data_IF_961585167376
#
_entry.id   IF_961585167376
#
_cell.length_a   1.000
_cell.length_b   1.000
_cell.length_c   1.000
_cell.angle_alpha   90.00
_cell.angle_beta   90.00
_cell.angle_gamma   90.00
#
_symmetry.space_group_name_H-M   'P 1'
#
loop_
_entity.id
_entity.type
_entity.pdbx_description
1 polymer ?
#
# COMPACT_ATOMS: atom_id res chain seq x y z
N UNK A 1 -8.75 -5.22 -5.19
CA UNK A 1 -7.19 -6.38 -4.61
C UNK A 1 -6.34 -5.07 -4.98
N UNK A 2 -5.09 -5.52 -4.73
CA UNK A 2 -4.10 -4.17 -4.73
C UNK A 2 -2.84 -4.46 -5.60
N UNK A 3 -2.90 -3.33 -6.38
CA UNK A 3 -1.35 -3.75 -7.58
C UNK A 3 -0.10 -3.21 -6.76
N UNK A 4 0.51 -3.23 -6.39
CA UNK A 4 1.89 -3.01 -6.14
C UNK A 4 3.28 -3.06 -6.57
N UNK A 5 3.76 -1.60 -6.90
CA UNK A 5 4.52 -1.61 -8.10
C UNK A 5 6.00 -1.12 -7.21
N UNK A 6 7.29 -2.11 -6.97
CA UNK A 6 8.76 -1.22 -6.59
C UNK A 6 8.93 -0.57 -7.57
N UNK A 7 9.88 0.59 -7.07
CA UNK A 7 10.09 1.36 -8.40
C UNK A 7 11.45 0.98 -8.21
N UNK A 8 12.59 1.19 -9.37
CA UNK A 8 14.08 1.06 -9.56
C UNK A 8 14.60 1.72 -10.17
N UNK A 9 15.67 2.23 -10.14
CA UNK A 9 16.54 3.21 -11.37
C UNK A 9 16.67 2.31 -12.75
N UNK A 10 17.02 1.13 -12.48
CA UNK A 10 17.10 0.13 -13.54
C UNK A 10 15.57 -0.43 -13.99
N UNK A 11 15.06 -0.09 -15.15
CA UNK A 11 13.77 -0.74 -15.49
C UNK A 11 14.08 -2.28 -15.39
N UNK A 12 15.02 -3.10 -15.44
CA UNK A 12 14.89 -4.42 -15.52
C UNK A 12 14.74 -5.18 -14.16
N UNK A 13 14.27 -4.26 -12.50
CA UNK A 13 14.50 -4.68 -11.44
C UNK A 13 12.72 -4.12 -10.91
N UNK A 14 12.10 -3.47 -12.12
CA UNK A 14 10.98 -3.11 -11.39
C UNK A 14 9.92 -4.29 -11.58
N UNK A 15 9.27 -4.60 -10.10
CA UNK A 15 8.49 -5.51 -9.96
C UNK A 15 7.20 -5.07 -9.79
N UNK A 16 6.24 -5.55 -9.85
CA UNK A 16 4.91 -5.56 -9.76
C UNK A 16 3.95 -6.82 -9.19
N UNK A 17 3.50 -6.77 -8.01
CA UNK A 17 3.01 -8.18 -7.52
C UNK A 17 1.86 -7.70 -7.14
N UNK A 18 1.09 -8.11 -6.49
CA UNK A 18 -0.33 -7.99 -6.06
C UNK A 18 -0.88 -8.46 -4.50
N UNK A 19 -1.66 -7.49 -4.09
CA UNK A 19 -1.74 -8.24 -2.54
C UNK A 19 -0.98 -8.17 -1.29
N UNK A 20 0.45 -7.75 -1.48
CA UNK A 20 1.25 -8.37 -0.53
C UNK A 20 2.09 -6.90 -0.68
N UNK A 21 2.75 -6.40 0.51
CA UNK A 21 4.22 -5.66 0.10
C UNK A 21 5.04 -6.25 1.74
N UNK A 22 6.46 -6.26 0.49
CA UNK A 22 7.73 -6.19 1.54
C UNK A 22 8.51 -5.05 1.13
N UNK A 23 8.86 -4.90 2.36
CA UNK A 23 9.27 -3.62 2.81
C UNK A 23 10.62 -4.06 3.99
N UNK A 24 12.08 -3.53 3.93
CA UNK A 24 12.89 -3.45 4.57
C UNK A 24 12.41 -3.31 6.06
N UNK A 25 13.12 -3.95 6.93
CA UNK A 25 12.76 -3.71 8.42
C UNK A 25 13.47 -2.63 8.81
N UNK A 26 13.41 -1.74 9.80
CA UNK A 26 14.65 -0.85 10.18
C UNK A 26 14.38 0.37 9.30
N UNK A 27 14.15 0.59 7.92
CA UNK A 27 14.25 1.42 7.09
C UNK A 27 13.13 2.46 6.85
N UNK A 28 12.91 3.16 6.13
CA UNK A 28 11.50 4.35 5.47
C UNK A 28 11.46 3.63 4.50
N UNK A 29 10.26 3.41 3.96
CA UNK A 29 9.86 3.35 2.91
C UNK A 29 8.43 4.24 3.00
N UNK A 30 8.73 4.92 1.04
CA UNK A 30 7.98 5.89 0.97
C UNK A 30 6.54 4.92 0.20
N UNK A 31 5.85 5.15 0.25
CA UNK A 31 4.23 4.47 -0.67
C UNK A 31 3.64 5.52 -1.29
N UNK A 32 3.47 5.66 -2.87
CA UNK A 32 2.57 6.84 -3.66
C UNK A 32 1.32 5.86 -4.00
N UNK A 33 0.01 6.74 -3.46
CA UNK A 33 -0.58 5.48 -3.26
C UNK A 33 -2.17 6.50 -3.89
N UNK A 34 -2.80 5.67 -4.77
CA UNK A 34 -3.84 5.97 -5.97
C UNK A 34 -4.73 4.93 -6.05
N UNK A 35 -5.61 5.50 -6.39
CA UNK A 35 -7.36 4.19 -6.78
C UNK A 35 -7.33 4.33 -8.55
N UNK A 36 -7.80 3.73 -9.51
CA UNK A 36 -8.18 3.38 -10.69
C UNK A 36 -9.48 3.45 -10.49
N UNK A 37 -10.49 2.90 -9.67
CA UNK A 37 -11.92 3.05 -10.15
C UNK A 37 -12.46 3.70 -9.00
N UNK A 38 -12.68 3.44 -7.39
CA UNK A 38 -13.48 3.96 -6.81
C UNK A 38 -12.34 4.13 -5.46
N UNK A 39 -13.05 4.93 -4.20
CA UNK A 39 -12.25 5.40 -3.05
C UNK A 39 -12.37 4.17 -2.65
N UNK A 40 -10.68 3.62 -2.03
CA UNK A 40 -10.42 3.06 -0.89
C UNK A 40 -9.31 3.42 -0.07
N UNK A 41 -9.27 2.32 1.01
CA UNK A 41 -8.63 3.20 2.10
C UNK A 41 -7.61 2.47 2.39
N UNK A 42 -6.00 2.95 2.50
CA UNK A 42 -4.80 1.76 3.03
C UNK A 42 -4.82 1.80 4.39
N UNK A 43 -4.82 0.52 4.81
CA UNK A 43 -5.06 0.70 6.74
C UNK A 43 -4.47 -0.27 6.65
N UNK A 44 -3.37 -0.40 7.79
CA UNK A 44 -2.52 -1.44 8.19
C UNK A 44 -2.18 -0.80 9.90
N UNK A 45 -3.20 -1.12 10.90
CA UNK A 45 -3.18 -1.10 12.04
C UNK A 45 -1.63 -0.79 13.23
N UNK A 46 -1.08 -1.61 13.17
CA UNK A 46 -0.02 -2.54 13.42
C UNK A 46 1.16 -2.06 12.98
N UNK A 47 1.36 -1.04 11.50
CA UNK A 47 2.34 -0.23 11.12
C UNK A 47 2.41 1.17 10.46
N UNK A 48 1.19 1.63 10.29
CA UNK A 48 0.86 2.99 9.82
C UNK A 48 -0.52 3.51 10.77
N UNK A 49 -0.78 4.92 10.39
CA UNK A 49 -2.00 5.37 10.16
C UNK A 49 -2.99 4.59 8.66
N UNK A 50 -4.11 4.97 8.79
CA UNK A 50 -5.03 4.62 7.46
C UNK A 50 -4.94 6.07 6.83
N UNK A 51 -4.35 5.56 5.41
CA UNK A 51 -5.11 6.80 4.29
C UNK A 51 -5.82 6.68 3.12
N UNK A 52 -6.61 7.54 2.49
CA UNK A 52 -7.55 7.27 1.85
C UNK A 52 -7.24 7.41 0.40
N UNK A 53 -7.11 6.60 -0.52
CA UNK A 53 -7.18 6.46 -1.99
C UNK A 53 -8.32 7.05 -3.35
N UNK A 54 -7.86 8.14 -3.49
CA UNK A 54 -9.18 8.76 -4.36
C UNK A 54 -8.46 8.78 -5.50
N UNK A 55 -9.47 7.92 -6.63
CA UNK A 55 -9.20 8.33 -8.17
C UNK A 55 -8.62 10.06 -8.70
N UNK A 56 -7.91 10.01 -9.18
CA UNK A 56 -7.10 11.40 -9.70
C UNK A 56 -6.01 12.16 -8.62
N UNK A 57 -6.49 11.52 -7.37
CA UNK A 57 -5.07 11.98 -6.77
C UNK A 57 -3.67 10.73 -5.98
N UNK A 58 -2.87 11.30 -6.46
CA UNK A 58 -1.34 10.59 -5.49
C UNK A 58 -1.18 11.28 -4.11
N UNK A 59 -1.38 10.15 -3.18
CA UNK A 59 -1.28 10.46 -2.11
C UNK A 59 -0.24 10.06 -1.51
N UNK A 60 1.12 10.47 -0.54
CA UNK A 60 2.23 9.91 -0.67
C UNK A 60 2.13 9.54 1.43
N UNK A 61 2.17 8.48 1.76
CA UNK A 61 2.61 7.98 3.05
C UNK A 61 3.65 6.95 3.54
N UNK A 62 4.51 7.84 4.23
CA UNK A 62 5.45 7.28 4.54
C UNK A 62 5.75 6.00 5.53
N UNK A 63 6.00 4.97 5.63
CA UNK A 63 6.36 3.50 6.38
C UNK A 63 7.57 3.73 6.64
N UNK A 64 7.29 2.50 8.18
CA UNK A 64 8.73 1.70 8.54
C UNK A 64 8.32 0.58 9.99
N UNK A 65 8.90 -0.27 9.49
CA UNK A 65 8.85 -1.64 10.26
C UNK A 65 9.67 -1.86 11.17
N UNK A 66 9.58 -1.15 12.10
CA UNK A 66 10.95 -1.65 12.99
C UNK A 66 11.74 -2.83 13.38
N UNK A 67 10.42 -3.74 13.35
CA UNK A 67 11.12 -4.95 13.48
C UNK A 67 10.28 -6.07 12.10
N UNK A 68 10.90 -7.35 11.90
CA UNK A 68 10.38 -8.35 10.77
C UNK A 68 9.44 -9.00 11.64
N UNK A 69 8.60 -9.20 10.04
CA UNK A 69 7.29 -9.65 10.97
C UNK A 69 6.10 -9.50 9.68
N UNK A 70 5.31 -10.32 9.54
CA UNK A 70 3.77 -10.01 9.41
C UNK A 70 3.14 -8.84 9.44
N UNK A 71 2.91 -7.66 9.27
CA UNK A 71 1.25 -6.95 9.14
C UNK A 71 0.81 -6.86 8.45
N UNK A 72 -0.72 -7.17 9.04
CA UNK A 72 -2.02 -7.15 8.20
C UNK A 72 -2.26 -6.05 7.92
N UNK A 73 -2.76 -5.82 6.92
CA UNK A 73 -3.52 -4.36 6.58
C UNK A 73 -4.96 -5.21 5.85
N UNK A 74 -5.88 -4.00 5.75
CA UNK A 74 -7.39 -4.19 5.32
C UNK A 74 -7.93 -2.79 4.31
N UNK A 75 -8.26 -3.10 3.60
CA UNK A 75 -9.32 -1.84 3.00
C UNK A 75 -10.61 -1.37 4.18
N UNK A 76 -10.32 0.29 4.69
CA UNK A 76 -10.95 0.83 5.49
C UNK A 76 -11.72 1.89 5.16
N UNK A 77 -12.65 1.56 3.61
CA UNK A 77 -13.29 2.74 3.02
C UNK A 77 -14.09 1.25 2.20
N UNK A 78 -15.85 1.87 2.23
CA UNK A 78 -16.49 0.82 1.75
C UNK A 78 -16.35 0.99 -0.27
N UNK A 79 -15.69 -0.06 -0.80
CA UNK A 79 -15.54 0.06 -1.98
C UNK A 79 -16.27 -1.21 -3.01
N UNK A 80 -17.72 -1.26 -2.61
CA UNK A 80 -18.42 -2.02 -3.27
C UNK A 80 -18.13 -3.30 -2.48
N UNK A 81 -18.68 -4.67 -3.53
CA UNK A 81 -19.28 -6.13 -2.99
C UNK A 81 -18.10 -6.74 -2.35
N UNK A 82 -17.06 -6.47 -2.66
CA UNK A 82 -15.75 -7.45 -2.64
C UNK A 82 -15.08 -6.40 -1.88
N UNK A 83 -15.35 -5.51 -0.90
CA UNK A 83 -14.61 -4.32 0.38
C UNK A 83 -13.65 -5.63 0.83
N UNK A 84 -14.70 -6.60 1.64
CA UNK A 84 -13.60 -6.85 2.59
C UNK A 84 -13.41 -8.37 2.13
N UNK A 85 -13.03 -8.86 1.43
CA UNK A 85 -12.11 -9.54 0.23
C UNK A 85 -10.77 -9.02 0.38
#
# INVERSE_FOLDING_TARGET
>A
WWEVRYEDATPSRILTTANEIHIPAGEPVRLLLTSTDVIHSFWVPSLSGKLDLIPGRMNVLDIKADKPGVYRGQCAEFCGAQHAN
#
